data_IF_094953699259
#
_entry.id   IF_094953699259
#
_cell.length_a   1.000
_cell.length_b   1.000
_cell.length_c   1.000
_cell.angle_alpha   90.00
_cell.angle_beta   90.00
_cell.angle_gamma   90.00
#
_symmetry.space_group_name_H-M   'P 1'
#
loop_
_entity.id
_entity.type
_entity.pdbx_description
1 polymer ?
#
# COMPACT_ATOMS: atom_id res chain seq x y z
N UNK A 1 16.30 -23.20 6.10
CA UNK A 1 15.01 -21.87 6.22
C UNK A 1 14.47 -22.04 5.06
N UNK A 2 12.93 -22.93 5.38
CA UNK A 2 11.98 -22.89 4.25
C UNK A 2 11.05 -21.79 4.14
N UNK A 3 11.78 -20.60 3.15
CA UNK A 3 10.33 -20.13 2.55
C UNK A 3 9.36 -20.61 2.24
N UNK A 4 8.27 -20.10 3.03
CA UNK A 4 6.85 -21.31 2.93
C UNK A 4 6.28 -20.31 1.61
N UNK A 5 6.45 -20.74 0.44
CA UNK A 5 5.50 -20.42 -0.62
C UNK A 5 4.16 -20.34 -0.12
N UNK A 6 3.88 -18.73 0.10
CA UNK A 6 2.40 -18.51 0.45
C UNK A 6 1.89 -18.56 -0.93
N UNK A 7 0.79 -19.16 -1.26
CA UNK A 7 0.25 -19.27 -2.42
C UNK A 7 -0.84 -18.00 -2.34
N UNK A 8 -0.48 -17.28 -3.04
CA UNK A 8 -1.06 -15.97 -3.47
C UNK A 8 -2.69 -16.96 -3.92
N UNK A 9 -3.74 -16.82 -2.63
CA UNK A 9 -4.97 -17.49 -3.33
C UNK A 9 -5.98 -16.53 -3.32
N UNK A 10 -6.32 -15.31 -3.29
CA UNK A 10 -6.70 -13.99 -3.58
C UNK A 10 -6.11 -12.91 -4.29
N UNK A 11 -7.07 -11.84 -4.57
CA UNK A 11 -6.41 -10.44 -5.23
C UNK A 11 -5.67 -9.26 -4.24
N UNK A 12 -6.41 -9.83 -3.10
CA UNK A 12 -5.67 -8.80 -1.93
C UNK A 12 -4.36 -9.26 -1.58
N UNK A 13 -4.28 -10.57 -1.49
CA UNK A 13 -2.89 -11.49 -0.95
C UNK A 13 -1.90 -10.86 -2.10
N UNK A 14 -2.10 -11.32 -3.51
CA UNK A 14 -1.12 -10.32 -4.50
C UNK A 14 -0.92 -9.24 -4.64
N UNK A 15 -2.16 -8.27 -4.21
CA UNK A 15 -1.19 -6.72 -4.08
C UNK A 15 -0.77 -6.63 -2.97
N UNK A 16 -0.49 -6.82 -1.70
CA UNK A 16 -0.25 -6.88 -1.15
C UNK A 16 1.35 -7.45 -0.92
N UNK A 17 1.47 -8.21 -1.52
CA UNK A 17 2.42 -9.61 -1.70
C UNK A 17 3.34 -8.28 -2.80
N UNK A 18 3.00 -7.52 -3.60
CA UNK A 18 4.00 -6.86 -4.75
C UNK A 18 3.43 -5.90 -4.03
N UNK A 19 3.05 -4.88 -3.45
CA UNK A 19 3.55 -3.75 -2.49
C UNK A 19 4.99 -4.06 -1.76
N UNK A 20 4.63 -5.32 -1.27
CA UNK A 20 5.89 -5.87 -0.04
C UNK A 20 7.24 -5.70 -0.80
N UNK A 21 7.19 -5.83 -2.27
CA UNK A 21 8.00 -6.26 -3.32
C UNK A 21 8.28 -4.98 -4.19
N UNK A 22 7.74 -3.92 -3.93
CA UNK A 22 7.48 -2.75 -4.86
C UNK A 22 7.61 -3.04 -6.00
N UNK A 23 6.70 -3.75 -6.62
CA UNK A 23 6.55 -4.70 -7.59
C UNK A 23 5.50 -3.87 -8.38
N UNK A 24 5.30 -2.55 -9.15
CA UNK A 24 4.78 -1.87 -9.72
C UNK A 24 3.15 -2.49 -10.82
N UNK A 25 4.26 -3.09 -12.08
CA UNK A 25 3.86 -3.76 -12.85
C UNK A 25 2.79 -4.61 -12.35
N UNK A 26 2.91 -5.42 -11.63
CA UNK A 26 1.92 -6.54 -11.37
C UNK A 26 1.11 -6.30 -10.50
N UNK A 27 1.55 -4.77 -9.17
CA UNK A 27 0.45 -3.96 -9.03
C UNK A 27 -0.68 -3.57 -10.19
N UNK A 28 -0.42 -3.06 -11.05
CA UNK A 28 -1.34 -2.24 -12.10
C UNK A 28 -2.04 -3.59 -12.79
N UNK A 29 -1.35 -4.99 -13.02
CA UNK A 29 -1.94 -5.74 -13.42
C UNK A 29 -2.92 -6.84 -12.66
N UNK A 30 -2.90 -6.54 -11.50
CA UNK A 30 -3.85 -6.83 -10.79
C UNK A 30 -5.17 -5.85 -10.25
N UNK A 31 -5.35 -4.48 -10.82
CA UNK A 31 -6.06 -3.69 -10.84
C UNK A 31 -6.67 -3.35 -11.75
N UNK A 32 -7.97 -3.14 -11.55
CA UNK A 32 -9.43 -3.51 -12.61
C UNK A 32 -9.00 -1.93 -13.20
N UNK A 33 -9.46 -1.58 -14.39
CA UNK A 33 -9.42 -0.39 -15.36
C UNK A 33 -10.05 0.13 -15.45
N UNK A 34 -11.47 -0.66 -15.10
CA UNK A 34 -12.89 0.17 -15.35
C UNK A 34 -13.19 1.53 -13.50
N UNK A 35 -12.04 1.43 -13.00
CA UNK A 35 -12.51 1.36 -11.09
C UNK A 35 -11.68 2.72 -11.03
N UNK A 36 -11.60 3.67 -10.04
CA UNK A 36 -10.85 4.76 -9.65
C UNK A 36 -9.96 4.02 -8.60
N UNK A 37 -8.85 4.59 -7.91
CA UNK A 37 -8.02 4.65 -6.58
C UNK A 37 -7.90 5.65 -6.55
N UNK A 38 -8.19 5.52 -4.75
CA UNK A 38 -8.25 6.95 -4.13
C UNK A 38 -8.68 8.57 -4.84
N UNK A 39 -9.92 7.77 -5.60
CA UNK A 39 -10.55 8.89 -6.62
C UNK A 39 -9.76 9.04 -7.88
N UNK A 40 -8.72 8.44 -7.88
CA UNK A 40 -7.50 8.81 -9.36
C UNK A 40 -8.54 7.71 -10.11
N UNK A 41 -8.34 8.27 -11.42
CA UNK A 41 -7.94 7.11 -12.81
C UNK A 41 -6.50 6.02 -12.70
N UNK A 42 -6.87 5.00 -12.64
CA UNK A 42 -6.14 3.90 -12.14
C UNK A 42 -4.29 4.41 -13.54
N UNK A 43 -4.57 4.97 -14.10
CA UNK A 43 -2.96 5.31 -14.10
C UNK A 43 -2.36 6.11 -13.79
N UNK A 44 -3.17 6.86 -13.24
CA UNK A 44 -2.57 8.23 -12.42
C UNK A 44 -2.53 7.76 -10.42
N UNK A 45 -2.96 6.90 -10.38
CA UNK A 45 -2.75 5.79 -9.35
C UNK A 45 -1.60 4.81 -9.14
N UNK A 46 -1.35 4.65 -10.01
CA UNK A 46 -0.13 3.60 -10.65
C UNK A 46 1.02 4.78 -10.92
N UNK A 47 1.28 5.37 -11.34
CA UNK A 47 2.10 6.50 -11.21
C UNK A 47 2.73 6.97 -10.18
N UNK A 48 1.44 7.57 -9.20
CA UNK A 48 2.17 8.05 -7.78
C UNK A 48 2.18 6.93 -6.83
N UNK A 49 1.58 5.90 -7.30
CA UNK A 49 2.40 4.92 -5.92
C UNK A 49 3.93 4.56 -6.37
N UNK A 50 3.94 4.65 -7.63
CA UNK A 50 5.52 3.96 -8.03
C UNK A 50 6.49 4.97 -7.67
N UNK A 51 5.56 6.48 -7.39
CA UNK A 51 6.75 7.00 -7.31
C UNK A 51 7.24 7.28 -5.46
N UNK A 52 6.05 6.72 -4.71
CA UNK A 52 6.55 6.29 -3.02
C UNK A 52 6.99 5.13 -3.48
N UNK A 53 6.85 4.28 -4.14
CA UNK A 53 8.45 3.12 -4.45
C UNK A 53 9.66 3.51 -4.79
N UNK A 54 9.51 4.51 -5.54
CA UNK A 54 11.26 5.08 -5.79
C UNK A 54 11.55 5.99 -4.71
N UNK A 55 11.04 6.43 -3.98
CA UNK A 55 10.90 7.40 -2.71
C UNK A 55 11.51 5.96 -1.51
N UNK A 56 11.12 5.14 -1.51
CA UNK A 56 11.50 3.91 -0.53
C UNK A 56 13.07 3.42 -1.19
N UNK A 57 13.24 3.54 -2.61
CA UNK A 57 14.63 2.77 -3.05
C UNK A 57 15.32 3.59 -2.74
N UNK A 58 15.34 4.63 -3.05
CA UNK A 58 16.19 5.88 -3.25
C UNK A 58 16.56 5.90 -1.44
N UNK A 59 15.98 6.36 -0.57
CA UNK A 59 16.08 5.56 0.96
C UNK A 59 16.71 4.15 1.56
N UNK A 60 17.01 3.46 0.17
CA UNK A 60 18.15 2.44 0.78
C UNK A 60 16.81 1.05 1.10
N UNK A 61 15.79 0.83 0.97
CA UNK A 61 14.51 0.09 0.91
C UNK A 61 14.13 -0.90 0.14
N UNK A 62 14.28 -1.85 0.15
CA UNK A 62 14.56 -3.38 -1.06
C UNK A 62 13.28 -3.96 -1.04
N UNK A 63 12.54 -3.90 0.33
CA UNK A 63 10.85 -4.51 0.10
C UNK A 63 10.72 -3.92 1.39
N UNK A 64 9.13 -3.99 2.04
CA UNK A 64 8.55 -2.97 2.43
C UNK A 64 8.00 -4.59 3.40
N UNK A 65 7.59 -4.30 4.57
CA UNK A 65 7.04 -5.29 5.46
C UNK A 65 5.62 -4.63 5.90
N UNK A 66 4.70 -5.73 5.73
CA UNK A 66 3.27 -5.39 5.84
C UNK A 66 2.35 -5.61 7.24
N UNK A 67 2.09 -4.81 8.02
CA UNK A 67 1.41 -5.23 9.21
C UNK A 67 -0.11 -4.44 9.19
N UNK A 68 -0.76 -5.51 9.11
CA UNK A 68 -2.31 -5.22 9.56
C UNK A 68 -2.69 -4.08 10.14
N UNK A 69 -3.35 -3.84 9.90
CA UNK A 69 -4.38 -2.94 10.88
C UNK A 69 -5.89 -2.13 10.32
N UNK A 70 -6.44 -1.09 10.83
CA UNK A 70 -7.61 -0.74 10.64
C UNK A 70 -7.53 0.66 10.56
N UNK A 71 -8.48 1.63 9.43
CA UNK A 71 -8.64 3.06 9.80
C UNK A 71 -9.24 3.18 11.22
N UNK A 72 -8.91 4.55 12.11
CA UNK A 72 -9.40 4.49 13.46
C UNK A 72 -9.84 5.93 13.38
N UNK A 73 -10.55 6.47 12.21
CA UNK A 73 -11.00 7.26 12.22
C UNK A 73 -12.43 7.55 10.79
N UNK A 74 -11.89 7.49 10.10
CA UNK A 74 -13.44 7.61 8.64
C UNK A 74 -14.24 6.24 8.59
N UNK A 75 -13.96 5.23 8.81
CA UNK A 75 -14.53 3.73 8.81
C UNK A 75 -13.72 3.08 9.70
N UNK A 76 -13.91 2.10 10.66
CA UNK A 76 -13.51 1.14 11.45
C UNK A 76 -13.74 0.11 11.22
N UNK A 77 -14.24 -0.38 10.08
CA UNK A 77 -14.74 -1.73 9.54
C UNK A 77 -13.42 -1.93 8.22
N UNK A 78 -12.81 -0.66 7.87
CA UNK A 78 -12.07 -0.99 6.26
C UNK A 78 -10.73 -1.45 6.85
N UNK A 79 -10.48 -2.14 6.61
CA UNK A 79 -8.87 -3.01 7.01
C UNK A 79 -7.80 -2.43 5.89
N UNK A 80 -6.47 -3.03 6.27
CA UNK A 80 -5.67 -2.41 5.41
C UNK A 80 -4.00 -2.53 6.14
N UNK A 81 -3.16 -2.18 5.44
CA UNK A 81 -1.71 -2.22 6.03
C UNK A 81 -1.19 -0.84 5.79
N UNK A 82 0.08 -1.08 7.33
CA UNK A 82 1.27 -0.25 7.20
C UNK A 82 2.44 -0.90 6.40
N UNK A 83 2.74 -0.49 5.30
CA UNK A 83 3.91 -0.90 4.89
C UNK A 83 5.24 -0.35 5.03
N UNK A 84 6.13 -1.07 5.64
CA UNK A 84 7.53 0.03 6.22
C UNK A 84 8.66 -0.38 5.63
N UNK A 85 9.47 0.18 5.19
CA UNK A 85 10.97 -0.12 4.90
C UNK A 85 11.14 -0.59 5.54
N UNK A 86 12.26 -1.50 5.16
CA UNK A 86 13.07 -2.63 5.84
C UNK A 86 14.33 -1.90 6.39
N UNK A 87 14.85 -0.72 5.67
CA UNK A 87 15.84 -0.09 5.87
C UNK A 87 15.86 1.52 6.76
N UNK A 88 14.83 2.40 5.99
CA UNK A 88 14.55 3.62 6.26
C UNK A 88 13.64 3.84 7.56
N UNK A 89 12.76 2.57 7.78
CA UNK A 89 11.48 2.28 8.76
C UNK A 89 10.32 3.76 8.25
N UNK A 90 10.65 4.27 7.30
CA UNK A 90 9.47 4.91 6.64
C UNK A 90 8.27 4.39 6.34
N UNK A 91 7.09 4.67 5.90
CA UNK A 91 5.96 3.90 6.16
C UNK A 91 4.68 4.91 5.20
N UNK A 92 4.18 4.02 4.59
CA UNK A 92 2.74 4.29 4.15
C UNK A 92 1.60 3.24 4.92
N UNK A 93 0.40 4.18 4.84
CA UNK A 93 -1.01 3.04 5.34
C UNK A 93 -2.00 3.47 4.61
N UNK A 94 -2.06 1.91 3.97
CA UNK A 94 -3.23 2.09 2.40
C UNK A 94 -4.68 1.21 3.19
N UNK A 95 -5.52 1.57 2.73
CA UNK A 95 -6.76 0.57 3.52
C UNK A 95 -7.25 -0.06 2.05
N UNK A 96 -7.25 -1.48 2.08
CA UNK A 96 -7.97 -2.45 1.00
C UNK A 96 -9.28 -2.61 1.25
N UNK A 97 -9.92 -1.44 0.70
CA UNK A 97 -11.50 -1.40 0.29
C UNK A 97 -11.75 -2.91 -0.11
N UNK A 98 -12.78 -3.90 0.11
CA UNK A 98 -13.61 -5.34 -0.57
C UNK A 98 -14.30 -5.24 -0.64
N UNK A 99 -14.91 -5.86 -1.87
CA UNK A 99 -15.92 -6.45 -1.81
C UNK A 99 -16.26 -7.65 -3.02
N UNK A 100 -17.24 -8.23 -1.99
CA UNK A 100 -17.49 -9.68 -3.15
C UNK A 100 -15.81 -10.40 -3.60
N UNK A 101 -14.73 -10.44 -2.51
CA UNK A 101 -13.62 -10.67 -2.87
C UNK A 101 -12.70 -10.44 -4.27
N UNK A 102 -13.08 -8.95 -3.91
CA UNK A 102 -12.34 -7.88 -5.05
C UNK A 102 -11.94 -6.84 -4.75
N UNK A 103 -10.96 -5.90 -4.74
CA UNK A 103 -10.46 -4.66 -4.62
C UNK A 103 -11.36 -3.56 -5.43
N UNK A 104 -12.60 -3.31 -5.02
CA UNK A 104 -13.22 -1.80 -5.03
C UNK A 104 -12.30 -0.10 -4.87
N UNK A 105 -11.24 -0.56 -3.93
CA UNK A 105 -10.40 0.61 -3.89
C UNK A 105 -9.43 0.57 -2.91
N UNK A 106 -8.44 1.42 -3.35
CA UNK A 106 -6.56 1.36 -2.25
C UNK A 106 -6.77 2.73 -2.17
N UNK A 107 -6.69 3.08 -0.63
CA UNK A 107 -6.82 4.65 -0.31
C UNK A 107 -5.81 4.94 0.85
N UNK A 108 -4.86 6.12 0.88
CA UNK A 108 -4.38 6.32 1.63
C UNK A 108 -4.94 6.67 3.30
N UNK A 109 -4.53 6.23 4.50
CA UNK A 109 -5.26 6.35 5.69
C UNK A 109 -4.41 7.54 6.18
N UNK A 110 -4.81 8.86 6.87
CA UNK A 110 -4.21 9.43 7.31
C UNK A 110 -4.43 8.81 9.74
N UNK A 111 -5.14 8.49 9.79
CA UNK A 111 -5.42 8.15 11.24
C UNK A 111 -5.52 6.38 11.05
N UNK A 112 -4.50 5.72 10.87
CA UNK A 112 -4.49 4.16 10.88
C UNK A 112 -4.02 3.60 11.83
N UNK A 113 -4.46 2.79 12.27
CA UNK A 113 -4.24 2.14 13.68
C UNK A 113 -3.73 0.48 13.31
N UNK A 114 -2.65 0.19 13.85
CA UNK A 114 -2.02 -1.23 13.37
C UNK A 114 -2.71 -2.34 14.38
N UNK A 115 -2.77 -3.44 14.29
CA UNK A 115 -2.84 -4.54 14.77
C UNK A 115 -1.93 -4.73 16.09
N UNK A 116 -0.38 -4.77 15.56
CA UNK A 116 0.86 -4.82 16.39
C UNK A 116 1.08 -3.15 17.02
N UNK A 117 1.53 -3.41 18.10
CA UNK A 117 2.03 -2.01 18.88
C UNK A 117 3.79 -2.18 18.97
N UNK A 118 3.43 -0.61 19.15
CA UNK A 118 5.33 -0.47 19.42
C UNK A 118 6.17 -0.96 18.01
N UNK A 119 5.66 -0.14 17.04
CA UNK A 119 6.15 -0.04 15.90
C UNK A 119 7.37 0.56 15.66
N UNK A 120 8.48 1.24 15.12
CA UNK A 120 9.52 1.92 14.61
C UNK A 120 9.21 2.65 13.83
N UNK A 121 7.90 3.01 13.31
CA UNK A 121 7.83 4.14 12.76
C UNK A 121 8.59 5.51 12.03
N UNK A 122 9.05 5.81 11.18
CA UNK A 122 9.51 7.14 11.32
C UNK A 122 9.08 7.80 10.48
N UNK A 123 9.61 8.52 8.80
CA UNK A 123 8.66 9.39 8.29
C UNK A 123 7.56 8.72 7.60
N UNK A 124 6.72 9.69 7.18
CA UNK A 124 5.64 8.76 6.41
C UNK A 124 5.74 9.42 5.24
N UNK A 125 5.60 8.32 3.80
CA UNK A 125 5.70 8.71 2.84
C UNK A 125 3.86 8.17 2.26
N UNK A 126 3.73 9.46 1.34
CA UNK A 126 2.47 9.43 1.19
C UNK A 126 2.56 9.39 -0.61
N UNK A 127 1.36 8.50 -1.34
CA UNK A 127 1.11 8.13 -2.62
C UNK A 127 0.63 9.48 -3.40
N UNK A 128 0.01 10.71 -2.60
CA UNK A 128 -0.53 11.61 -3.05
C UNK A 128 0.07 12.49 -2.46
N UNK A 129 0.89 12.88 -2.46
CA UNK A 129 2.11 14.67 -2.10
C UNK A 129 1.80 15.50 -2.83
N UNK A 130 0.73 16.31 -2.15
CA UNK A 130 0.25 17.32 -2.56
C UNK A 130 1.34 18.59 -3.36
N UNK A 131 2.86 18.23 -2.83
CA UNK A 131 3.77 18.97 -3.38
C UNK A 131 4.59 18.57 -4.82
N UNK A 132 3.82 17.51 -5.68
CA UNK A 132 4.46 16.87 -6.67
C UNK A 132 3.61 17.26 -8.20
N UNK A 133 2.33 17.87 -8.44
CA UNK A 133 2.04 18.16 -9.37
C UNK A 133 1.24 19.49 -9.76
N UNK A 134 1.98 20.70 -9.97
CA UNK A 134 1.61 21.67 -10.98
C UNK A 134 0.68 20.92 -11.96
N UNK A 135 -0.66 20.82 -12.16
CA UNK A 135 -1.39 20.78 -13.48
C UNK A 135 -1.03 22.15 -14.27
#
# INVERSE_FOLDING_TARGET
MQLTENKISNQTQAIQYFIEKMDIEMVDAFLDNDKTYQDFEKYLFISKLQQAFATFADLGDTYLFAVEGSCNSCDKTKNGYTFIGNNSNNYMSIIFDTADNKINDLYECNDFKNTKTNLNLKERIYIDNELTLPF
#
